data_IF_854907868925
#
_entry.id   IF_854907868925
#
_cell.length_a   1.000
_cell.length_b   1.000
_cell.length_c   1.000
_cell.angle_alpha   90.00
_cell.angle_beta   90.00
_cell.angle_gamma   90.00
#
_symmetry.space_group_name_H-M   'P 1'
#
loop_
_entity.id
_entity.type
_entity.pdbx_description
1 polymer ?
#
# COMPACT_ATOMS: atom_id res chain seq x y z
N UNK A 1 -41.13 -3.57 44.43
CA UNK A 1 -40.82 -2.91 42.87
C UNK A 1 -40.08 -2.72 41.74
N UNK A 2 -39.88 -1.01 42.67
CA UNK A 2 -39.65 0.00 41.52
C UNK A 2 -38.15 0.19 42.46
N UNK A 3 -37.93 0.10 43.45
CA UNK A 3 -36.39 0.28 44.04
C UNK A 3 -35.35 -0.50 43.57
N UNK A 4 -35.40 -1.95 42.94
CA UNK A 4 -34.59 -2.80 41.99
C UNK A 4 -34.37 -2.39 40.75
N UNK A 5 -35.36 -1.25 40.08
CA UNK A 5 -35.53 -1.04 39.25
C UNK A 5 -34.40 0.00 38.80
N UNK A 6 -33.96 0.79 39.68
CA UNK A 6 -33.08 2.05 39.86
C UNK A 6 -31.40 1.59 39.50
N UNK A 7 -31.15 0.54 40.35
CA UNK A 7 -30.25 -0.39 40.62
C UNK A 7 -29.77 -0.72 39.66
N UNK A 8 -30.37 -1.02 38.70
CA UNK A 8 -30.38 -1.64 37.44
C UNK A 8 -29.66 -0.67 35.94
N UNK A 9 -30.30 0.29 36.19
CA UNK A 9 -29.97 1.31 35.44
C UNK A 9 -28.48 2.11 35.75
N UNK A 10 -28.10 1.95 37.24
CA UNK A 10 -27.48 2.80 37.52
C UNK A 10 -25.87 1.66 36.91
N UNK A 11 -25.91 0.66 36.98
CA UNK A 11 -24.93 -0.15 36.52
C UNK A 11 -24.96 -0.35 35.36
N UNK A 12 -25.66 0.52 34.40
CA UNK A 12 -25.45 0.42 32.53
C UNK A 12 -25.09 1.80 32.45
N UNK A 13 -24.62 2.75 33.48
CA UNK A 13 -23.87 4.10 33.21
C UNK A 13 -22.85 4.39 33.29
N UNK A 14 -21.75 3.21 33.81
CA UNK A 14 -20.31 3.72 34.27
C UNK A 14 -19.89 2.81 33.33
N UNK A 15 -19.64 2.53 31.84
CA UNK A 15 -18.66 2.01 31.17
C UNK A 15 -19.02 2.69 29.66
N UNK A 16 -18.45 4.45 29.91
CA UNK A 16 -17.88 4.52 28.67
C UNK A 16 -16.42 4.68 28.99
N UNK A 17 -15.53 3.89 28.50
CA UNK A 17 -13.82 3.55 28.48
C UNK A 17 -13.55 2.42 28.56
N UNK A 18 -14.18 1.73 27.69
CA UNK A 18 -13.20 0.36 26.44
C UNK A 18 -13.04 1.65 25.16
N UNK A 19 -11.71 1.84 25.78
CA UNK A 19 -10.92 2.13 25.02
C UNK A 19 -11.05 2.53 23.13
N UNK A 20 -11.03 4.17 23.00
CA UNK A 20 -10.81 4.17 22.00
C UNK A 20 -9.58 2.97 21.41
N UNK A 21 -10.31 2.66 20.34
CA UNK A 21 -9.39 2.12 19.51
C UNK A 21 -8.79 2.68 18.67
N UNK A 22 -7.48 2.59 19.47
CA UNK A 22 -5.70 3.72 18.98
C UNK A 22 -6.57 4.40 17.15
N UNK A 23 -5.58 5.55 17.85
CA UNK A 23 -5.24 5.94 16.11
C UNK A 23 -4.11 5.34 16.37
N UNK A 24 -4.44 4.11 15.48
CA UNK A 24 -2.86 3.01 14.86
C UNK A 24 -2.62 4.20 13.87
N UNK A 25 -2.10 4.84 13.89
CA UNK A 25 -0.86 4.96 12.62
C UNK A 25 -0.94 3.73 12.00
N UNK A 26 -1.74 3.28 10.96
CA UNK A 26 -1.64 2.18 10.63
C UNK A 26 -0.37 1.76 10.26
N UNK A 27 0.99 1.64 10.71
CA UNK A 27 2.27 1.37 9.99
C UNK A 27 2.01 0.13 9.86
N UNK A 28 1.81 -0.54 8.96
CA UNK A 28 1.66 -1.89 8.66
C UNK A 28 3.12 -2.48 8.62
N UNK A 29 3.47 -3.44 9.57
CA UNK A 29 4.79 -4.48 9.18
C UNK A 29 4.83 -4.51 7.85
N UNK A 30 5.63 -4.80 7.28
CA UNK A 30 5.73 -5.01 5.92
C UNK A 30 5.59 -6.62 5.60
N UNK A 31 5.32 -7.42 6.43
CA UNK A 31 4.66 -9.00 6.68
C UNK A 31 3.25 -8.79 6.83
N UNK A 32 2.62 -7.71 7.60
CA UNK A 32 1.30 -7.43 7.75
C UNK A 32 1.22 -7.02 6.25
N UNK A 33 1.40 -6.11 5.78
CA UNK A 33 1.48 -5.16 4.40
C UNK A 33 1.26 -6.43 2.94
N UNK A 34 2.10 -7.15 3.23
CA UNK A 34 2.32 -8.49 2.08
C UNK A 34 1.23 -9.38 2.73
N UNK A 35 0.96 -9.87 3.65
CA UNK A 35 -0.39 -10.22 3.91
C UNK A 35 -1.62 -9.75 3.37
N UNK A 36 -2.14 -8.88 3.55
CA UNK A 36 -3.20 -8.31 2.86
C UNK A 36 -3.14 -7.98 1.54
N UNK A 37 -2.14 -7.84 1.18
CA UNK A 37 -1.50 -7.75 -0.43
C UNK A 37 -2.22 -8.84 -0.81
N UNK A 38 -1.38 -10.39 -0.78
CA UNK A 38 -1.68 -11.50 -0.84
C UNK A 38 -3.48 -11.79 -0.94
N UNK A 39 -3.83 -11.67 0.12
CA UNK A 39 -5.56 -11.74 0.64
C UNK A 39 -6.12 -10.93 -0.66
N UNK A 40 -5.85 -9.84 -1.03
CA UNK A 40 -6.51 -9.00 -1.78
C UNK A 40 -6.07 -9.42 -3.02
N UNK A 41 -5.30 -9.28 -3.75
CA UNK A 41 -4.93 -9.63 -4.66
C UNK A 41 -5.42 -11.54 -5.56
N UNK A 42 -5.71 -12.55 -4.62
CA UNK A 42 -6.14 -13.99 -3.92
C UNK A 42 -7.67 -13.98 -4.62
N UNK A 43 -8.45 -12.88 -3.82
CA UNK A 43 -9.61 -13.16 -3.85
C UNK A 43 -10.04 -11.83 -5.24
N UNK A 44 -9.19 -10.89 -5.42
CA UNK A 44 -9.92 -10.34 -6.18
C UNK A 44 -9.58 -10.34 -8.12
N UNK A 45 -8.55 -11.67 -7.93
CA UNK A 45 -8.01 -11.76 -9.42
C UNK A 45 -8.43 -13.62 -9.21
N UNK A 46 -9.37 -14.17 -8.21
CA UNK A 46 -9.68 -15.11 -8.26
C UNK A 46 -8.87 -16.73 -8.46
N UNK A 47 -7.49 -16.64 -7.73
CA UNK A 47 -6.42 -17.31 -7.76
C UNK A 47 -6.81 -18.49 -6.55
N UNK A 48 -6.90 -19.41 -7.38
CA UNK A 48 -7.12 -20.90 -6.11
C UNK A 48 -5.85 -21.32 -5.73
N UNK A 49 -6.00 -21.91 -3.74
CA UNK A 49 -4.84 -21.92 -3.36
C UNK A 49 -3.48 -22.78 -4.07
N UNK A 50 -3.16 -23.47 -5.14
CA UNK A 50 -2.26 -24.02 -5.82
C UNK A 50 -1.86 -22.71 -6.58
N UNK A 51 -2.25 -21.95 -7.41
CA UNK A 51 -1.75 -21.26 -8.39
C UNK A 51 -1.35 -19.99 -7.29
N UNK A 52 -1.53 -19.58 -6.11
CA UNK A 52 -1.31 -18.49 -4.93
C UNK A 52 -0.06 -18.77 -4.58
N UNK A 53 0.33 -20.33 -4.41
CA UNK A 53 1.11 -20.99 -3.54
C UNK A 53 2.53 -20.39 -5.07
N UNK A 54 2.18 -21.34 -6.17
CA UNK A 54 3.48 -21.07 -6.90
C UNK A 54 3.55 -19.59 -7.09
N UNK A 55 2.51 -18.28 -7.34
CA UNK A 55 2.54 -17.49 -7.99
C UNK A 55 3.18 -16.21 -7.29
N UNK A 56 2.76 -16.32 -5.73
CA UNK A 56 3.20 -14.78 -4.80
C UNK A 56 4.97 -15.11 -4.58
N UNK A 57 5.64 -16.32 -4.04
CA UNK A 57 6.85 -16.30 -4.40
C UNK A 57 7.54 -15.45 -5.33
N UNK A 58 6.99 -15.93 -6.66
CA UNK A 58 7.55 -14.84 -7.91
C UNK A 58 7.30 -13.28 -8.08
N UNK A 59 5.92 -13.20 -8.01
CA UNK A 59 5.33 -11.94 -7.72
C UNK A 59 6.25 -10.69 -6.64
N UNK A 60 6.70 -11.49 -5.20
CA UNK A 60 7.28 -10.90 -5.01
C UNK A 60 8.82 -10.14 -4.70
N UNK A 61 9.01 -11.62 -5.44
CA UNK A 61 10.62 -11.17 -6.14
C UNK A 61 10.70 -10.29 -6.91
N UNK A 62 9.44 -9.78 -7.71
CA UNK A 62 9.48 -9.22 -9.09
C UNK A 62 9.66 -7.83 -8.10
N UNK A 63 8.42 -7.89 -6.89
CA UNK A 63 8.40 -6.36 -6.57
C UNK A 63 10.22 -5.70 -5.44
N UNK A 64 9.95 -7.35 -4.90
CA UNK A 64 11.53 -6.75 -4.23
C UNK A 64 12.92 -6.20 -5.25
N UNK A 65 12.88 -6.67 -6.39
CA UNK A 65 13.84 -6.20 -7.28
C UNK A 65 13.61 -4.95 -8.18
N UNK A 66 11.94 -4.38 -8.19
CA UNK A 66 12.04 -2.93 -8.84
C UNK A 66 11.75 -2.29 -7.82
N UNK A 67 11.85 -2.32 -6.34
CA UNK A 67 12.37 -1.66 -5.57
C UNK A 67 13.29 -1.60 -4.99
N UNK A 68 14.39 -2.48 -5.26
CA UNK A 68 15.99 -2.19 -5.43
C UNK A 68 16.52 -1.18 -6.14
N UNK A 69 15.89 -1.30 -7.59
CA UNK A 69 16.39 -0.38 -8.77
C UNK A 69 15.73 0.87 -8.46
N UNK A 70 14.37 0.95 -7.88
CA UNK A 70 13.67 2.07 -7.62
C UNK A 70 14.75 2.94 -6.62
N UNK A 71 15.43 2.47 -5.51
CA UNK A 71 15.73 3.31 -4.34
C UNK A 71 17.30 3.56 -4.63
N UNK A 72 17.68 2.40 -5.39
CA UNK A 72 18.90 3.39 -6.13
C UNK A 72 19.10 4.02 -7.36
N UNK A 73 17.92 4.26 -8.37
CA UNK A 73 17.41 5.20 -8.79
C UNK A 73 17.20 6.79 -8.09
N UNK A 74 16.32 6.71 -6.99
CA UNK A 74 15.97 7.88 -6.07
C UNK A 74 17.00 7.79 -5.14
N UNK A 75 18.21 7.39 -4.74
CA UNK A 75 19.56 7.54 -4.26
C UNK A 75 20.17 9.01 -5.36
N UNK A 76 19.98 8.76 -6.28
CA UNK A 76 20.66 8.77 -7.77
C UNK A 76 20.12 10.72 -7.68
N UNK A 77 18.61 10.61 -7.35
CA UNK A 77 18.10 11.96 -7.32
C UNK A 77 18.19 13.12 -6.27
N UNK A 78 18.70 12.07 -5.09
CA UNK A 78 19.06 13.07 -3.97
C UNK A 78 20.25 13.43 -3.99
N UNK A 79 21.09 13.10 -5.09
CA UNK A 79 22.58 13.74 -4.97
C UNK A 79 22.46 14.89 -5.73
N UNK A 80 21.31 15.18 -7.00
CA UNK A 80 21.02 16.83 -7.14
C UNK A 80 20.35 17.56 -6.95
N UNK A 81 20.27 17.73 -5.48
CA UNK A 81 19.85 18.33 -3.91
C UNK A 81 20.92 19.14 -4.11
N UNK A 82 22.31 18.49 -4.05
CA UNK A 82 23.31 19.37 -3.82
C UNK A 82 23.62 20.92 -4.84
N UNK A 83 23.88 21.77 -4.15
CA UNK A 83 24.06 23.56 -5.02
C UNK A 83 25.18 23.23 -5.95
N UNK A 84 26.41 22.37 -5.50
CA UNK A 84 27.34 22.22 -6.18
C UNK A 84 27.06 21.06 -7.47
N UNK A 85 25.99 20.64 -7.86
CA UNK A 85 25.83 19.89 -8.75
C UNK A 85 25.21 20.37 -10.02
N UNK A 86 26.51 19.83 -10.77
CA UNK A 86 27.04 20.77 -12.37
C UNK A 86 26.28 19.66 -13.24
N UNK A 87 25.97 20.30 -14.87
CA UNK A 87 24.69 20.33 -15.64
C UNK A 87 25.43 18.54 -16.10
N UNK A 88 26.89 18.49 -16.27
CA UNK A 88 27.09 16.66 -16.49
C UNK A 88 26.80 15.85 -15.55
N UNK A 89 26.54 16.48 -14.00
CA UNK A 89 26.28 15.31 -13.02
C UNK A 89 24.71 15.21 -13.31
N UNK A 90 24.26 16.13 -13.28
CA UNK A 90 22.47 16.21 -13.66
C UNK A 90 22.30 15.17 -14.73
N UNK A 91 22.65 15.20 -16.15
CA UNK A 91 22.68 14.18 -17.02
C UNK A 91 23.06 12.73 -16.64
N UNK A 92 24.02 12.53 -16.01
CA UNK A 92 24.55 11.46 -15.22
C UNK A 92 23.35 10.62 -14.03
N UNK A 93 22.82 11.71 -13.36
CA UNK A 93 21.47 11.12 -12.82
C UNK A 93 20.19 11.04 -13.42
N UNK A 94 20.32 11.80 -14.18
CA UNK A 94 18.73 11.47 -15.07
C UNK A 94 18.89 10.43 -15.72
N UNK A 95 19.99 9.84 -16.78
CA UNK A 95 20.29 8.74 -17.79
C UNK A 95 20.24 7.39 -16.08
N UNK A 96 21.04 7.52 -15.44
CA UNK A 96 20.66 6.45 -14.41
C UNK A 96 19.43 6.11 -13.68
N UNK A 97 18.41 7.21 -13.67
CA UNK A 97 16.77 7.04 -13.78
C UNK A 97 16.27 6.55 -14.61
N UNK A 98 16.78 7.22 -15.81
CA UNK A 98 16.09 6.18 -17.41
C UNK A 98 16.62 5.15 -17.10
N UNK A 99 17.74 4.78 -17.19
CA UNK A 99 18.34 2.84 -16.48
C UNK A 99 17.62 2.14 -16.15
N UNK A 100 17.16 2.92 -14.72
CA UNK A 100 16.35 1.78 -13.68
C UNK A 100 14.72 1.64 -13.90
N UNK A 101 14.34 2.79 -14.88
CA UNK A 101 12.80 2.28 -14.91
C UNK A 101 12.79 1.05 -16.76
N UNK A 102 13.78 1.50 -17.12
CA UNK A 102 13.58 0.40 -18.38
C UNK A 102 14.57 -0.72 -17.98
N UNK A 103 14.86 -1.16 -17.37
CA UNK A 103 15.32 -2.20 -16.45
C UNK A 103 14.54 -2.52 -15.37
N UNK A 104 13.53 -1.60 -14.71
CA UNK A 104 11.96 -2.37 -14.35
C UNK A 104 11.03 -2.69 -15.12
N UNK A 105 11.43 -2.28 -16.55
CA UNK A 105 9.80 -2.51 -17.64
C UNK A 105 10.74 -4.26 -18.08
N UNK A 106 11.50 -4.21 -18.09
CA UNK A 106 12.63 -5.60 -18.61
C UNK A 106 11.71 -6.69 -17.49
N UNK A 107 12.30 -6.13 -16.37
CA UNK A 107 11.77 -7.32 -15.43
C UNK A 107 10.36 -7.68 -15.33
N UNK A 108 9.50 -6.49 -15.72
CA UNK A 108 7.88 -6.48 -16.18
C UNK A 108 7.54 -7.93 -17.06
N UNK A 109 8.53 -7.58 -18.38
CA UNK A 109 7.87 -8.57 -19.37
C UNK A 109 8.86 -9.85 -19.26
N UNK A 110 9.96 -9.83 -18.42
CA UNK A 110 10.78 -11.43 -17.91
C UNK A 110 9.50 -12.35 -17.20
N UNK A 111 8.76 -11.40 -15.57
CA UNK A 111 8.13 -12.13 -14.94
C UNK A 111 6.58 -12.65 -15.61
N UNK A 112 6.11 -11.58 -16.35
CA UNK A 112 5.12 -11.86 -17.76
C UNK A 112 5.37 -13.27 -18.06
N UNK A 113 6.35 -13.66 -18.69
CA UNK A 113 6.97 -15.16 -19.25
C UNK A 113 6.67 -16.07 -18.19
N UNK A 114 6.92 -15.98 -17.44
CA UNK A 114 7.37 -16.60 -15.91
C UNK A 114 5.70 -16.75 -15.24
N UNK A 115 4.45 -15.75 -15.18
CA UNK A 115 3.46 -16.00 -14.68
C UNK A 115 2.27 -16.79 -16.09
N UNK A 116 2.69 -16.69 -16.81
CA UNK A 116 1.97 -17.62 -18.22
C UNK A 116 2.12 -18.98 -17.64
N UNK A 117 2.77 -19.55 -17.11
CA UNK A 117 3.17 -20.85 -16.76
C UNK A 117 2.24 -21.17 -15.81
N UNK A 118 1.69 -20.08 -14.98
CA UNK A 118 1.20 -20.29 -13.78
C UNK A 118 -0.41 -19.79 -13.55
N UNK A 119 -0.32 -19.38 -13.93
CA UNK A 119 -1.97 -17.86 -14.65
C UNK A 119 -2.76 -18.08 -15.90
N UNK A 120 -3.47 -17.72 -16.19
CA UNK A 120 -3.88 -17.30 -17.74
C UNK A 120 -4.10 -15.86 -17.82
N UNK A 121 -3.67 -15.45 -18.56
CA UNK A 121 -3.80 -13.95 -19.26
C UNK A 121 -5.10 -13.22 -18.78
N UNK A 122 -6.11 -14.05 -18.54
CA UNK A 122 -7.14 -12.98 -18.01
C UNK A 122 -6.93 -12.74 -16.46
N UNK A 123 -6.38 -13.92 -15.50
CA UNK A 123 -5.75 -13.58 -14.14
C UNK A 123 -5.28 -12.82 -14.00
N UNK A 124 -3.61 -12.80 -15.11
CA UNK A 124 -2.34 -11.59 -14.58
C UNK A 124 -3.16 -10.31 -14.91
N UNK A 125 -4.08 -10.31 -15.94
CA UNK A 125 -4.88 -8.75 -16.21
C UNK A 125 -5.58 -8.47 -14.89
N UNK A 126 -6.39 -9.34 -14.31
CA UNK A 126 -7.20 -8.95 -12.96
C UNK A 126 -6.01 -8.75 -11.64
N UNK A 127 -4.73 -9.80 -11.71
CA UNK A 127 -3.89 -9.45 -11.23
C UNK A 127 -3.73 -8.02 -10.99
N UNK A 128 -3.31 -7.34 -11.97
CA UNK A 128 -2.19 -5.54 -12.33
C UNK A 128 -3.82 -4.92 -11.81
N UNK A 129 -4.84 -5.13 -12.27
CA UNK A 129 -6.01 -4.31 -11.88
C UNK A 129 -6.30 -4.29 -10.06
N UNK A 130 -6.13 -5.78 -9.52
CA UNK A 130 -5.95 -5.64 -7.95
C UNK A 130 -5.25 -5.06 -7.41
N UNK A 131 -3.67 -4.81 -7.72
CA UNK A 131 -2.65 -4.10 -7.43
C UNK A 131 -2.44 -2.60 -7.65
N UNK A 132 -3.45 -2.13 -8.30
CA UNK A 132 -3.44 -0.80 -8.78
C UNK A 132 -4.66 -0.45 -7.83
N UNK A 133 -6.09 -1.14 -7.52
CA UNK A 133 -6.70 -1.39 -6.85
C UNK A 133 -6.26 -1.20 -5.30
N UNK A 134 -5.48 -2.01 -4.74
CA UNK A 134 -4.84 -1.87 -3.42
C UNK A 134 -4.36 -1.29 -2.45
N UNK A 135 -3.53 0.03 -3.84
CA UNK A 135 -2.69 0.84 -3.51
C UNK A 135 -3.91 2.06 -3.35
N UNK A 136 -4.82 2.24 -4.14
CA UNK A 136 -5.61 3.07 -3.95
C UNK A 136 -6.33 3.52 -2.35
N UNK A 137 -7.03 1.75 -1.86
CA UNK A 137 -7.87 1.24 -1.27
C UNK A 137 -6.75 1.61 0.00
N UNK A 138 -5.57 1.58 0.12
CA UNK A 138 -5.01 1.05 1.15
C UNK A 138 -4.55 3.04 1.24
N UNK A 139 -4.41 4.02 0.49
CA UNK A 139 -4.30 5.70 0.37
C UNK A 139 -5.60 6.52 1.22
N UNK A 140 -6.42 5.56 1.03
CA UNK A 140 -7.86 5.93 1.04
C UNK A 140 -8.05 5.44 2.62
N UNK A 141 -7.88 4.46 3.16
CA UNK A 141 -7.89 4.54 4.49
C UNK A 141 -7.16 5.64 5.31
N UNK A 142 -5.42 5.53 5.04
CA UNK A 142 -5.18 6.61 5.46
C UNK A 142 -5.39 8.34 5.10
N UNK A 143 -6.44 8.61 4.40
CA UNK A 143 -6.95 10.01 4.15
C UNK A 143 -8.21 10.13 4.95
N UNK A 144 -8.70 9.39 4.88
CA UNK A 144 -10.62 9.02 5.84
C UNK A 144 -10.12 9.86 7.08
N UNK A 145 -9.05 10.03 7.97
CA UNK A 145 -9.18 10.13 9.39
C UNK A 145 -7.89 11.46 9.69
N UNK A 146 -8.04 11.94 8.48
CA UNK A 146 -7.12 13.11 8.38
C UNK A 146 -8.14 14.50 8.17
N UNK A 147 -8.98 14.42 8.24
CA UNK A 147 -10.35 16.05 7.93
C UNK A 147 -10.96 15.93 9.30
N UNK A 148 -10.13 16.53 10.77
CA UNK A 148 -10.53 16.91 11.80
C UNK A 148 -12.10 18.02 10.99
N UNK A 149 -12.84 18.26 11.76
CA UNK A 149 -13.95 18.87 11.64
C UNK A 149 -14.27 20.58 10.71
N UNK A 150 -14.29 20.52 9.07
CA UNK A 150 -14.47 21.85 8.56
C UNK A 150 -15.21 22.84 9.60
N UNK A 151 -14.34 23.73 9.86
CA UNK A 151 -14.34 25.44 10.79
C UNK A 151 -15.43 25.73 9.84
N UNK A 152 -16.87 25.54 10.65
CA UNK A 152 -17.95 26.87 10.60
C UNK A 152 -17.81 27.72 10.17
N UNK A 153 -18.30 28.37 8.90
CA UNK A 153 -18.35 29.84 8.73
C UNK A 153 -18.83 30.42 9.30
N UNK A 154 -17.85 31.65 10.68
CA UNK A 154 -18.41 32.18 11.21
C UNK A 154 -19.34 33.50 11.07
N UNK A 155 -20.75 33.64 10.52
CA UNK A 155 -21.53 34.46 10.38
C UNK A 155 -20.99 35.55 10.78
N UNK A 156 -21.16 37.28 10.93
CA UNK A 156 -21.10 38.12 10.44
C UNK A 156 -21.63 38.97 12.29
N UNK A 157 -21.02 39.96 12.61
CA UNK A 157 -21.65 40.96 12.69
C UNK A 157 -21.03 42.14 12.71
#
# INVERSE_FOLDING_TARGET
>A
MKRLIVLLVMICGMMPLLWASDGCDQHLSPEEFRAKQKAFITEKAGLTSEEAAKFFPLYFELQDRKKQLNDEAWKLLRQGKDEKTTEAQYEEIMEGVYDARIASDRLDKTYFDKFKKILSCKKIYLVQRAEMRFHRELLKGMHKKGDGPQRRPQGKK
#
